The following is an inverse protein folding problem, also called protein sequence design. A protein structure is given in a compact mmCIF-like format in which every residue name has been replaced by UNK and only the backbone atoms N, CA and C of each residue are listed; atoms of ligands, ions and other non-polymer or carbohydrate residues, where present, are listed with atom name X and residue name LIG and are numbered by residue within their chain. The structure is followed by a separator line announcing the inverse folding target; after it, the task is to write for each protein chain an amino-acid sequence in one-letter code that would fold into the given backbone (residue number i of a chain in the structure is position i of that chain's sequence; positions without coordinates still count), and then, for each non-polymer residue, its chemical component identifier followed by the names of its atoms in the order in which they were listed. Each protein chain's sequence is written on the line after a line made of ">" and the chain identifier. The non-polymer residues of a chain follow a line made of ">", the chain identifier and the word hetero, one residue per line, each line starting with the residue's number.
data_IF_917262224395
#
_entry.id   IF_917262224395
#
_cell.length_a   1.000
_cell.length_b   1.000
_cell.length_c   1.000
_cell.angle_alpha   90.00
_cell.angle_beta   90.00
_cell.angle_gamma   90.00
#
_symmetry.space_group_name_H-M   'P 1'
#
loop_
_entity.id
_entity.type
_entity.pdbx_description
1 polymer ?
#
# COMPACT_ATOMS: atom_id res chain seq x y z
N UNK A 1 -25.88 -6.82 -1.75
CA UNK A 1 -25.23 -6.70 -1.44
C UNK A 1 -24.98 -6.83 -1.07
N UNK A 2 -24.91 -6.74 -1.17
CA UNK A 2 -24.91 -6.97 -0.40
C UNK A 2 -24.11 -6.64 0.14
N UNK A 3 -24.00 -6.89 0.01
CA UNK A 3 -23.70 -7.42 0.49
C UNK A 3 -23.04 -7.06 1.32
N UNK A 4 -23.15 -7.39 1.18
CA UNK A 4 -22.56 -7.70 1.50
C UNK A 4 -22.43 -7.55 2.55
N UNK A 5 -22.17 -7.60 2.64
CA UNK A 5 -22.95 -7.22 3.78
C UNK A 5 -21.42 -6.68 4.23
N UNK A 6 -21.25 -6.41 4.75
CA UNK A 6 -20.55 -6.17 6.46
C UNK A 6 -19.05 -6.21 5.83
N UNK A 7 -18.83 -7.51 5.29
CA UNK A 7 -18.13 -7.95 4.86
C UNK A 7 -17.65 -7.45 4.20
N UNK A 8 -17.67 -6.49 3.66
CA UNK A 8 -17.12 -6.37 2.62
C UNK A 8 -15.99 -5.68 3.66
N UNK A 9 -15.28 -6.19 4.01
CA UNK A 9 -14.04 -5.59 4.60
C UNK A 9 -13.10 -5.54 3.71
N UNK A 10 -13.22 -4.45 3.61
CA UNK A 10 -12.09 -3.96 2.27
C UNK A 10 -10.28 -4.28 2.73
N UNK A 11 -10.24 -5.78 2.62
CA UNK A 11 -8.31 -5.83 3.45
C UNK A 11 -7.64 -6.63 2.26
N UNK A 12 -6.59 -6.31 2.19
CA UNK A 12 -5.81 -6.64 1.69
C UNK A 12 -4.50 -7.15 2.34
N UNK A 13 -3.66 -8.21 1.75
CA UNK A 13 -2.44 -8.74 2.19
C UNK A 13 -1.61 -8.53 0.78
N UNK A 14 -0.84 -7.90 0.69
CA UNK A 14 0.11 -8.23 -0.30
C UNK A 14 1.26 -8.06 0.50
N UNK A 15 2.18 -9.03 -0.96
CA UNK A 15 3.85 -9.36 -0.74
C UNK A 15 4.37 -9.21 -1.48
N UNK A 16 5.16 -7.88 -1.17
CA UNK A 16 6.46 -7.32 -2.39
C UNK A 16 7.47 -6.64 -1.90
N UNK A 17 7.94 -6.11 -2.82
CA UNK A 17 9.25 -5.22 -2.46
C UNK A 17 9.27 -3.68 -2.32
N UNK A 18 9.74 -2.98 -1.55
CA UNK A 18 9.66 -1.59 -1.78
C UNK A 18 10.53 -1.02 -2.45
N UNK A 19 9.61 -0.90 -3.13
CA UNK A 19 10.56 0.13 -4.15
C UNK A 19 11.51 1.46 -4.29
N UNK A 20 11.06 2.03 -3.55
CA UNK A 20 11.98 3.14 -3.07
C UNK A 20 11.76 3.64 -1.74
N UNK A 21 12.37 4.54 -0.78
CA UNK A 21 11.95 4.71 0.49
C UNK A 21 10.71 5.42 0.90
N UNK A 22 10.15 5.44 1.87
CA UNK A 22 8.87 6.05 1.86
C UNK A 22 9.31 7.60 2.50
N UNK A 23 8.10 8.45 1.70
CA UNK A 23 8.80 9.80 1.70
C UNK A 23 7.07 10.37 1.81
N UNK A 24 7.01 11.78 2.90
CA UNK A 24 5.92 12.34 3.46
C UNK A 24 5.08 12.32 2.27
N UNK A 25 3.39 12.09 2.88
CA UNK A 25 2.65 12.43 1.97
C UNK A 25 1.89 13.34 2.24
N UNK A 26 1.25 13.22 3.84
CA UNK A 26 0.35 14.62 3.96
C UNK A 26 0.17 14.44 5.74
N UNK A 27 -0.79 15.40 6.03
CA UNK A 27 -1.33 15.15 7.77
C UNK A 27 -2.42 15.19 7.73
N UNK A 28 -3.33 14.33 8.58
CA UNK A 28 -4.41 14.62 8.42
C UNK A 28 -5.20 14.28 10.08
N UNK A 29 -5.59 15.00 10.63
CA UNK A 29 -6.13 14.58 11.53
C UNK A 29 -5.04 14.21 12.42
N UNK A 30 -3.69 15.01 12.74
CA UNK A 30 -2.81 15.17 13.83
C UNK A 30 -2.15 13.80 13.27
N UNK A 31 -2.20 12.71 12.30
CA UNK A 31 -1.51 11.88 11.95
C UNK A 31 -0.59 12.18 10.57
N UNK A 32 0.70 11.95 10.82
CA UNK A 32 1.31 12.08 9.79
C UNK A 32 1.88 11.04 8.93
N UNK A 33 1.15 10.74 7.77
CA UNK A 33 1.47 9.56 6.62
C UNK A 33 2.64 10.02 5.63
N UNK A 34 3.34 8.35 5.64
CA UNK A 34 4.32 8.79 4.21
C UNK A 34 3.90 8.06 3.61
N UNK A 35 4.65 7.73 2.54
CA UNK A 35 3.96 6.71 0.97
C UNK A 35 5.07 6.06 0.17
N UNK A 36 4.97 5.20 -0.18
CA UNK A 36 5.72 3.92 -0.59
C UNK A 36 5.13 2.99 -1.64
N UNK A 37 6.04 3.17 -2.75
CA UNK A 37 5.62 1.95 -4.01
C UNK A 37 5.86 0.94 -3.60
N UNK A 38 5.23 -0.48 -3.60
CA UNK A 38 5.03 -1.57 -3.20
C UNK A 38 5.35 -2.86 -4.88
N UNK A 39 6.47 -3.04 -5.01
CA UNK A 39 6.50 -3.78 -6.10
C UNK A 39 6.06 -5.41 -5.58
N UNK A 40 4.80 -5.63 -6.89
CA UNK A 40 3.97 -6.85 -6.20
C UNK A 40 4.33 -7.63 -7.48
N UNK A 41 4.76 -8.89 -7.78
CA UNK A 41 5.01 -9.70 -8.90
C UNK A 41 3.61 -10.60 -9.13
N UNK A 42 3.13 -10.69 -10.03
CA UNK A 42 2.04 -11.76 -10.58
C UNK A 42 2.63 -12.87 -10.97
N UNK A 43 1.82 -14.16 -10.77
CA UNK A 43 2.12 -15.06 -11.43
C UNK A 43 2.74 -15.11 -12.67
N UNK A 44 2.32 -14.74 -14.03
CA UNK A 44 3.02 -14.30 -15.03
C UNK A 44 3.97 -13.70 -15.18
N UNK A 45 4.72 -13.29 -14.22
CA UNK A 45 5.58 -12.99 -14.16
C UNK A 45 5.91 -11.31 -13.99
N UNK A 46 4.87 -10.54 -14.70
CA UNK A 46 5.19 -9.37 -15.15
C UNK A 46 4.69 -8.56 -13.14
N UNK A 47 4.90 -7.49 -12.72
CA UNK A 47 5.07 -6.71 -11.76
C UNK A 47 4.00 -5.29 -11.96
N UNK A 48 3.80 -5.31 -10.76
CA UNK A 48 2.22 -4.36 -10.93
C UNK A 48 3.56 -3.46 -9.66
N UNK A 49 3.08 -1.99 -9.19
CA UNK A 49 3.61 -1.20 -8.24
C UNK A 49 2.12 -0.76 -7.65
N UNK A 50 2.14 -0.92 -6.02
CA UNK A 50 0.93 -0.49 -5.92
C UNK A 50 1.33 0.96 -4.56
N UNK A 51 0.55 2.17 -4.36
CA UNK A 51 1.60 2.96 -3.81
C UNK A 51 0.36 2.64 -2.45
N UNK A 52 1.59 2.04 -1.04
CA UNK A 52 1.19 2.06 0.07
C UNK A 52 1.35 3.36 0.65
N UNK A 53 0.19 3.85 1.70
CA UNK A 53 0.02 4.94 2.53
C UNK A 53 0.06 4.20 3.70
N UNK A 54 1.23 5.09 4.76
CA UNK A 54 1.33 4.44 6.11
C UNK A 54 1.35 5.54 7.15
N UNK A 55 0.91 5.08 8.35
CA UNK A 55 1.14 6.11 8.87
C UNK A 55 2.61 6.13 9.90
N UNK A 56 3.24 7.56 9.62
CA UNK A 56 4.43 7.66 10.24
C UNK A 56 5.01 6.31 11.36
N UNK A 57 4.05 6.89 12.33
CA UNK A 57 4.11 5.24 13.83
C UNK A 57 4.41 4.37 13.31
N UNK A 58 3.60 3.89 12.35
CA UNK A 58 3.75 2.19 11.71
C UNK A 58 5.10 2.01 11.52
N UNK A 59 5.65 3.04 10.75
CA UNK A 59 7.26 2.95 9.47
C UNK A 59 8.16 2.96 11.16
N UNK A 60 7.81 3.92 12.54
CA UNK A 60 8.81 3.78 13.19
C UNK A 60 9.10 2.43 14.19
N UNK A 61 7.69 1.78 14.55
CA UNK A 61 7.78 0.83 14.78
C UNK A 61 9.01 -0.55 13.74
N UNK A 62 8.58 0.09 12.54
CA UNK A 62 9.10 -1.38 11.54
C UNK A 62 9.54 -0.48 9.83
N UNK A 63 10.36 0.02 10.07
CA UNK A 63 11.47 1.30 9.01
C UNK A 63 11.60 0.14 7.71
N UNK A 64 11.24 0.94 6.95
CA UNK A 64 10.85 0.42 5.80
C UNK A 64 12.31 0.83 4.82
N UNK A 65 13.14 0.01 3.74
CA UNK A 65 13.91 0.99 3.09
C UNK A 65 13.88 0.05 1.68
N UNK A 66 14.49 1.10 1.02
CA UNK A 66 14.19 0.19 -0.27
C UNK A 66 14.96 -1.01 -0.73
N UNK A 67 14.14 -2.13 -1.71
CA UNK A 67 14.57 -3.04 -1.85
C UNK A 67 14.58 -4.04 -0.87
N UNK A 68 13.85 -3.45 0.24
CA UNK A 68 13.00 -4.47 1.17
C UNK A 68 11.96 -5.29 1.04
N UNK A 69 11.82 -6.86 1.68
CA UNK A 69 10.35 -7.70 1.47
C UNK A 69 9.46 -7.54 2.41
N UNK A 70 8.43 -7.10 2.20
CA UNK A 70 6.98 -6.70 3.35
C UNK A 70 5.81 -7.59 2.15
N UNK A 71 5.12 -7.79 3.70
CA UNK A 71 3.89 -8.73 3.67
C UNK A 71 3.30 -7.23 4.00
N UNK A 72 2.00 -6.56 3.53
CA UNK A 72 1.72 -5.23 3.89
C UNK A 72 -0.03 -5.93 3.82
N UNK A 73 -0.79 -5.24 5.17
CA UNK A 73 -1.98 -5.72 5.09
C UNK A 73 -2.46 -4.18 5.27
N UNK A 74 -4.04 -4.04 4.82
CA UNK A 74 -4.28 -2.85 4.80
C UNK A 74 -5.60 -3.22 4.09
N UNK A 75 -6.29 -1.83 3.93
CA UNK A 75 -7.47 -1.45 3.25
C UNK A 75 -7.09 -0.83 1.93
N UNK A 76 -7.83 -1.21 1.15
CA UNK A 76 -7.75 -0.61 -0.29
C UNK A 76 -8.53 0.23 -0.66
N UNK A 77 -8.23 1.24 -1.13
CA UNK A 77 -8.76 2.69 -1.78
C UNK A 77 -8.55 2.58 -2.81
N UNK A 78 -9.38 3.46 -4.05
CA UNK A 78 -9.50 3.86 -5.17
C UNK A 78 -9.76 5.12 -5.88
N UNK A 79 -9.79 5.75 -6.19
CA UNK A 79 -10.36 7.01 -6.19
C UNK A 79 -9.39 7.83 -7.93
N UNK A 80 -10.64 8.46 -8.64
CA UNK A 80 -10.80 9.05 -9.78
C UNK A 80 -9.50 9.96 -9.93
N UNK A 81 -8.52 10.21 -10.23
CA UNK A 81 -7.68 11.58 -10.58
C UNK A 81 -8.00 11.94 -12.00
N UNK A 82 -9.04 13.14 -12.19
CA UNK A 82 -9.09 13.36 -13.17
C UNK A 82 -7.91 14.82 -13.41
N UNK A 83 -7.18 14.46 -14.11
CA UNK A 83 -6.09 15.85 -14.90
C UNK A 83 -6.17 15.86 -16.31
N UNK A 84 -6.76 16.86 -16.74
CA UNK A 84 -6.99 17.45 -17.96
C UNK A 84 -7.51 16.62 -18.93
N UNK A 85 -6.48 15.17 -19.51
CA UNK A 85 -6.68 14.61 -20.76
C UNK A 85 -7.43 13.21 -19.81
N UNK A 86 -8.58 13.21 -19.19
CA UNK A 86 -9.13 12.26 -19.08
C UNK A 86 -9.35 11.74 -17.10
N UNK A 87 -9.61 10.67 -16.53
CA UNK A 87 -9.43 10.28 -15.10
C UNK A 87 -8.69 8.98 -15.63
N UNK A 88 -7.81 8.99 -14.69
CA UNK A 88 -7.28 8.03 -14.24
C UNK A 88 -7.62 6.93 -12.63
N UNK A 89 -7.57 6.09 -12.52
CA UNK A 89 -7.81 4.94 -11.26
C UNK A 89 -6.58 4.57 -10.66
N UNK A 90 -6.56 5.39 -9.52
CA UNK A 90 -5.49 5.22 -8.78
C UNK A 90 -5.82 3.65 -7.30
N UNK A 91 -4.95 3.12 -7.21
CA UNK A 91 -5.47 2.46 -6.24
C UNK A 91 -3.95 2.31 -4.80
N UNK A 92 -4.19 2.54 -3.65
CA UNK A 92 -3.84 2.74 -2.82
C UNK A 92 -4.00 1.49 -1.70
N UNK A 93 -3.12 1.25 -1.04
CA UNK A 93 -2.96 0.65 0.06
C UNK A 93 -3.11 1.33 1.24
N UNK A 94 -3.58 1.56 2.04
CA UNK A 94 -3.84 2.17 3.47
C UNK A 94 -3.46 1.29 4.51
N UNK A 95 -1.73 0.89 4.53
CA UNK A 95 -1.36 -0.13 5.41
C UNK A 95 -1.89 0.30 7.10
N UNK A 96 -2.10 -0.98 7.31
CA UNK A 96 -2.70 -1.15 8.85
C UNK A 96 -0.96 -2.09 9.66
N UNK A 97 -0.53 -2.53 8.93
CA UNK A 97 0.22 -3.91 9.18
C UNK A 97 1.61 -3.88 8.37
N UNK A 98 2.89 -3.75 8.91
CA UNK A 98 3.77 -4.36 8.13
C UNK A 98 4.59 -5.28 8.72
N UNK A 99 4.71 -5.88 7.92
CA UNK A 99 5.58 -7.24 8.23
C UNK A 99 7.24 -7.80 7.21
N UNK A 100 8.10 -7.66 8.03
CA UNK A 100 9.07 -8.24 7.05
C UNK A 100 8.58 -9.56 6.59
N UNK A 101 8.95 -10.04 5.36
CA UNK A 101 8.25 -11.05 4.61
C UNK A 101 9.53 -12.03 4.70
N UNK A 102 9.06 -13.18 5.22
CA UNK A 102 10.14 -14.62 5.81
C UNK A 102 10.56 -15.49 4.77
N UNK A 103 9.42 -15.16 3.50
CA UNK A 103 9.72 -16.39 2.43
C UNK A 103 10.54 -15.99 1.54
N UNK A 104 11.59 -16.72 1.52
CA UNK A 104 12.77 -16.40 0.40
C UNK A 104 13.25 -17.48 0.00
N UNK A 105 12.43 -17.87 -1.05
CA UNK A 105 13.10 -18.63 -1.89
C UNK A 105 13.32 -18.54 -3.24
#
# INVERSE_FOLDING_TARGET
>A
MDMQTGWNENRALLRGTAAAEPVLSHETHGVVYETFPLAVRRLSGSEDRVNVLVPRALLEQRPVTEGMELEVEGEVRSFNNKSGKGSRLVITLYAKELRLSLIHI
#
